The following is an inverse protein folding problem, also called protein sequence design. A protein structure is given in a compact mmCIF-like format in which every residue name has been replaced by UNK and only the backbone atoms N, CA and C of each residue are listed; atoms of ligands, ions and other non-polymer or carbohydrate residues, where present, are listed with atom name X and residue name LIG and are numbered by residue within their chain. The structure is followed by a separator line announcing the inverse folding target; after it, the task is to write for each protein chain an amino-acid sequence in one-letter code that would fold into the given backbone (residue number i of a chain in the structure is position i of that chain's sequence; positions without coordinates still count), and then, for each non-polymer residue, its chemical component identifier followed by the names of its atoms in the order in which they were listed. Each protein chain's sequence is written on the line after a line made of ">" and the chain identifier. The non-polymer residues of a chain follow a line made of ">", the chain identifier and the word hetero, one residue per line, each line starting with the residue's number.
data_IF_470821323753
#
_entry.id   IF_470821323753
#
_cell.length_a   1.000
_cell.length_b   1.000
_cell.length_c   1.000
_cell.angle_alpha   90.00
_cell.angle_beta   90.00
_cell.angle_gamma   90.00
#
_symmetry.space_group_name_H-M   'P 1'
#
loop_
_entity.id
_entity.type
_entity.pdbx_description
1 polymer ?
#
# COMPACT_ATOMS: atom_id res chain seq x y z
N UNK A 1 56.72 5.68 2.15
CA UNK A 1 55.78 4.42 2.06
C UNK A 1 54.53 4.99 3.02
N UNK A 2 54.42 6.38 3.71
CA UNK A 2 53.39 6.89 5.02
C UNK A 2 52.21 7.24 4.03
N UNK A 3 52.15 7.74 3.07
CA UNK A 3 50.71 7.95 2.07
C UNK A 3 49.71 7.48 1.97
N UNK A 4 50.06 5.76 1.61
CA UNK A 4 49.14 5.26 1.43
C UNK A 4 47.59 4.41 2.58
N UNK A 5 48.38 4.97 3.61
CA UNK A 5 47.20 4.45 4.79
C UNK A 5 46.06 4.93 5.40
N UNK A 6 46.07 6.82 4.83
CA UNK A 6 45.13 7.58 4.76
C UNK A 6 44.18 7.34 3.70
N UNK A 7 44.45 7.14 2.58
CA UNK A 7 43.53 6.89 1.79
C UNK A 7 42.56 5.61 1.42
N UNK A 8 43.36 4.37 2.44
CA UNK A 8 42.22 4.03 2.88
C UNK A 8 41.29 4.01 4.13
N UNK A 9 41.44 4.84 5.13
CA UNK A 9 40.97 5.43 5.66
C UNK A 9 39.58 5.80 5.42
N UNK A 10 40.29 7.29 4.41
CA UNK A 10 38.90 7.54 4.27
C UNK A 10 37.88 7.19 3.02
N UNK A 11 38.25 6.43 2.68
CA UNK A 11 37.21 5.20 1.95
C UNK A 11 36.08 4.22 2.81
N UNK A 12 36.44 3.99 3.95
CA UNK A 12 36.14 3.22 4.89
C UNK A 12 34.49 4.26 5.79
N UNK A 13 34.72 5.49 5.47
CA UNK A 13 33.66 6.55 6.25
C UNK A 13 32.40 6.87 5.09
N UNK A 14 31.87 5.93 4.42
CA UNK A 14 31.20 6.01 2.95
C UNK A 14 30.13 5.75 3.06
N UNK A 15 30.44 4.69 4.62
CA UNK A 15 28.98 4.04 4.39
C UNK A 15 27.61 4.81 5.33
N UNK A 16 26.95 5.53 4.29
CA UNK A 16 25.55 5.96 4.04
C UNK A 16 24.56 5.39 4.45
N UNK A 17 24.04 5.18 5.71
CA UNK A 17 22.80 4.53 6.26
C UNK A 17 21.93 5.28 5.24
N UNK A 18 21.43 4.18 4.15
CA UNK A 18 20.08 4.59 3.24
C UNK A 18 19.12 4.07 3.93
N UNK A 19 18.53 4.72 4.18
CA UNK A 19 16.90 4.56 4.62
C UNK A 19 15.96 4.33 3.54
N UNK A 20 15.22 3.18 3.75
CA UNK A 20 14.33 2.38 2.50
C UNK A 20 13.07 3.80 2.89
N UNK A 21 12.79 4.71 2.60
CA UNK A 21 12.04 5.54 2.75
C UNK A 21 11.59 5.77 0.87
N UNK A 22 9.62 5.81 1.05
CA UNK A 22 9.57 5.57 -0.34
C UNK A 22 8.73 6.91 -0.44
N UNK A 23 8.90 8.16 -1.17
CA UNK A 23 7.88 9.09 -1.49
C UNK A 23 7.34 8.87 -2.60
N UNK A 24 6.33 8.83 -2.97
CA UNK A 24 5.17 8.82 -4.00
C UNK A 24 4.42 10.04 -4.03
N UNK A 25 4.71 10.66 -5.81
CA UNK A 25 4.56 12.01 -6.17
C UNK A 25 4.13 13.02 -5.09
N UNK A 26 5.53 13.28 -4.31
CA UNK A 26 6.08 14.28 -3.86
C UNK A 26 7.89 13.91 -3.00
N UNK A 27 8.01 14.99 -2.99
CA UNK A 27 9.70 14.89 -3.10
C UNK A 27 9.94 14.37 -1.41
N UNK A 28 9.73 14.74 -0.35
CA UNK A 28 9.92 14.13 0.79
C UNK A 28 9.00 13.22 1.77
N UNK A 29 9.25 12.32 2.18
CA UNK A 29 8.50 11.45 3.25
C UNK A 29 7.99 12.30 4.81
N UNK A 30 7.04 12.04 5.07
CA UNK A 30 6.62 12.49 6.44
C UNK A 30 7.16 11.88 7.59
N UNK A 31 8.05 12.57 8.30
CA UNK A 31 8.03 11.74 9.48
C UNK A 31 9.17 10.27 9.86
N UNK A 32 10.14 10.30 10.59
CA UNK A 32 10.89 9.26 10.56
C UNK A 32 10.58 8.22 10.75
N UNK A 33 9.39 8.06 11.14
CA UNK A 33 8.18 6.12 11.03
C UNK A 33 7.37 5.92 9.85
N UNK A 34 7.96 6.50 8.85
CA UNK A 34 7.06 5.98 7.49
C UNK A 34 8.08 5.15 6.65
N UNK A 35 7.24 4.21 6.12
CA UNK A 35 8.04 3.75 5.08
C UNK A 35 7.98 3.86 3.41
N UNK A 36 6.38 4.13 3.63
CA UNK A 36 5.92 4.40 2.38
C UNK A 36 4.93 5.93 2.06
N UNK A 37 5.02 6.92 1.81
CA UNK A 37 4.29 8.21 1.70
C UNK A 37 3.86 8.38 0.40
N UNK A 38 2.71 9.08 0.18
CA UNK A 38 2.35 9.14 -1.26
C UNK A 38 1.64 10.96 -0.74
N UNK A 39 1.40 11.37 -2.06
CA UNK A 39 1.07 13.16 -2.52
C UNK A 39 -0.16 13.64 -1.35
N UNK A 40 -0.20 14.78 -0.41
CA UNK A 40 -0.74 15.03 0.57
C UNK A 40 -1.17 16.59 0.42
N UNK A 41 -1.38 17.07 -1.21
CA UNK A 41 -1.63 17.99 -1.22
C UNK A 41 -3.08 18.43 -0.67
N UNK A 42 -3.64 19.50 -0.70
CA UNK A 42 -5.17 19.79 -0.62
C UNK A 42 -5.78 19.38 -2.02
N UNK A 43 -5.35 19.95 -3.16
CA UNK A 43 -5.83 19.29 -4.45
C UNK A 43 -5.88 17.71 -4.85
N UNK A 44 -5.19 16.68 -4.06
CA UNK A 44 -4.53 15.53 -4.23
C UNK A 44 -6.15 14.93 -4.41
N UNK A 45 -6.08 14.07 -6.05
CA UNK A 45 -7.66 13.00 -6.28
C UNK A 45 -6.86 12.05 -6.25
N UNK A 46 -6.00 11.57 -6.54
CA UNK A 46 -5.34 10.43 -6.59
C UNK A 46 -5.34 9.40 -4.99
N UNK A 47 -5.30 8.14 -5.62
CA UNK A 47 -5.02 6.93 -4.46
C UNK A 47 -4.85 5.84 -4.72
N UNK A 48 -4.76 5.14 -3.61
CA UNK A 48 -4.11 3.53 -4.52
C UNK A 48 -5.27 2.95 -4.19
N UNK A 49 -5.24 1.83 -5.33
CA UNK A 49 -6.04 1.24 -6.02
C UNK A 49 -5.69 -0.34 -5.74
N UNK A 50 -6.30 -1.29 -4.75
CA UNK A 50 -6.45 -2.37 -4.36
C UNK A 50 -6.34 -3.29 -5.57
N UNK A 51 -5.59 -4.56 -5.61
CA UNK A 51 -5.54 -5.90 -6.68
C UNK A 51 -7.17 -6.67 -6.17
N UNK A 52 -7.76 -6.77 -7.99
CA UNK A 52 -9.18 -7.24 -7.64
C UNK A 52 -8.49 -8.43 -7.99
N UNK A 53 -9.13 -9.68 -7.26
CA UNK A 53 -8.99 -11.00 -7.51
C UNK A 53 -10.31 -11.55 -7.62
N UNK A 54 -10.01 -12.72 -8.54
CA UNK A 54 -11.46 -13.51 -9.04
C UNK A 54 -12.26 -14.27 -7.73
N UNK A 55 -11.37 -14.27 -6.69
CA UNK A 55 -11.75 -15.11 -5.59
C UNK A 55 -10.46 -14.89 -4.03
N UNK A 56 -10.65 -14.85 -3.06
CA UNK A 56 -9.57 -14.60 -2.02
C UNK A 56 -8.67 -15.72 -2.30
N UNK A 57 -7.96 -15.53 -1.85
CA UNK A 57 -6.74 -16.26 -1.91
C UNK A 57 -6.67 -17.31 -0.51
N UNK A 58 -6.35 -18.54 -0.90
CA UNK A 58 -6.19 -19.52 0.52
C UNK A 58 -4.75 -19.94 1.07
N UNK A 59 -4.74 -20.39 1.80
CA UNK A 59 -3.20 -21.24 2.51
C UNK A 59 -2.61 -19.70 2.92
N UNK A 60 -3.15 -18.87 3.26
CA UNK A 60 -2.08 -17.47 3.89
C UNK A 60 -2.29 -17.61 5.04
N UNK A 61 -1.17 -17.47 6.04
CA UNK A 61 -0.35 -17.52 7.34
C UNK A 61 -0.70 -16.16 7.86
N UNK A 62 -0.27 -15.39 9.27
CA UNK A 62 0.06 -14.29 10.13
C UNK A 62 0.83 -13.89 9.14
N UNK A 63 2.11 -14.07 8.44
CA UNK A 63 2.65 -13.57 7.51
C UNK A 63 2.14 -12.66 6.84
N UNK A 64 0.76 -12.57 6.26
CA UNK A 64 -0.20 -12.28 5.40
C UNK A 64 -1.58 -11.33 6.21
N UNK A 65 -1.24 -11.21 7.56
CA UNK A 65 -1.86 -10.48 7.87
C UNK A 65 -2.28 -8.66 7.74
N UNK A 66 -3.07 -8.14 7.52
CA UNK A 66 -3.14 -6.33 6.79
C UNK A 66 -3.09 -6.43 4.91
N UNK A 67 -3.18 -8.11 4.35
CA UNK A 67 -3.66 -8.09 2.97
C UNK A 67 -4.88 -7.99 2.91
N UNK A 68 -5.45 -6.41 1.49
CA UNK A 68 -6.19 -6.08 1.34
C UNK A 68 -6.24 -6.28 -0.12
N UNK A 69 -7.42 -7.37 -0.72
CA UNK A 69 -8.08 -7.11 -1.67
C UNK A 69 -9.66 -6.56 -2.14
N UNK A 70 -9.97 -6.53 -3.53
CA UNK A 70 -11.18 -6.65 -3.73
C UNK A 70 -11.54 -8.04 -4.42
N UNK A 71 -12.48 -9.05 -4.16
CA UNK A 71 -12.81 -9.97 -4.18
C UNK A 71 -13.90 -9.96 -5.00
N UNK A 72 -13.68 -10.33 -6.05
CA UNK A 72 -14.89 -10.49 -7.29
C UNK A 72 -15.98 -11.81 -7.57
N UNK A 73 -15.64 -12.54 -6.60
CA UNK A 73 -16.67 -13.87 -6.27
C UNK A 73 -17.72 -13.46 -5.49
N UNK A 74 -17.54 -12.35 -4.60
CA UNK A 74 -18.60 -11.99 -3.83
C UNK A 74 -18.68 -10.55 -3.89
N UNK A 75 -17.86 -9.98 -4.93
CA UNK A 75 -18.16 -8.39 -4.71
C UNK A 75 -17.50 -6.80 -3.52
N UNK A 76 -16.72 -8.22 -2.32
CA UNK A 76 -16.53 -7.14 -1.17
C UNK A 76 -15.03 -7.23 -1.49
N UNK A 77 -14.91 -5.74 -0.64
CA UNK A 77 -13.70 -5.38 -0.16
C UNK A 77 -13.22 -5.90 1.06
N UNK A 78 -12.09 -6.44 0.88
CA UNK A 78 -11.54 -7.53 2.14
C UNK A 78 -10.07 -7.54 3.38
N UNK A 79 -10.07 -7.52 3.90
CA UNK A 79 -8.65 -7.92 4.64
C UNK A 79 -8.08 -9.32 5.08
N UNK A 80 -7.19 -9.28 5.43
CA UNK A 80 -6.74 -10.73 5.99
C UNK A 80 -6.37 -10.15 7.57
N UNK A 81 -7.06 -11.11 8.45
CA UNK A 81 -6.24 -11.03 9.70
C UNK A 81 -6.50 -12.16 10.54
N UNK A 82 -5.85 -12.41 11.74
CA UNK A 82 -6.30 -13.67 12.72
C UNK A 82 -6.64 -14.94 11.65
N UNK A 83 -5.99 -15.06 10.54
CA UNK A 83 -6.30 -16.74 9.91
C UNK A 83 -7.29 -16.17 9.18
N UNK A 84 -7.80 -15.02 8.83
CA UNK A 84 -9.58 -15.41 7.87
C UNK A 84 -9.18 -14.04 7.48
N UNK A 85 -10.04 -14.28 5.99
CA UNK A 85 -10.47 -12.97 5.42
C UNK A 85 -11.96 -12.28 6.30
N UNK A 86 -11.83 -10.80 6.12
CA UNK A 86 -12.97 -10.03 7.01
C UNK A 86 -13.53 -9.06 6.32
N UNK A 87 -14.82 -9.37 5.96
CA UNK A 87 -15.67 -8.47 5.18
C UNK A 87 -15.29 -6.72 5.63
N UNK A 88 -15.07 -6.03 4.92
CA UNK A 88 -14.72 -4.41 5.03
C UNK A 88 -15.77 -3.97 4.16
N UNK A 89 -16.83 -4.35 3.15
CA UNK A 89 -17.89 -3.53 2.64
C UNK A 89 -18.78 -4.84 2.59
N UNK A 90 -20.39 -4.21 2.33
CA UNK A 90 -21.16 -4.68 1.15
C UNK A 90 -20.64 -5.50 0.23
N UNK A 91 -21.73 -6.00 -0.49
CA UNK A 91 -21.37 -6.73 -2.01
C UNK A 91 -21.44 -5.46 -2.84
N UNK A 92 -20.36 -4.67 -3.71
CA UNK A 92 -20.59 -3.63 -4.56
C UNK A 92 -20.63 -4.22 -5.78
N UNK A 93 -19.91 -3.37 -7.13
CA UNK A 93 -19.93 -3.74 -8.34
C UNK A 93 -18.30 -4.12 -8.70
N UNK A 94 -17.84 -5.04 -9.40
CA UNK A 94 -16.77 -5.38 -10.19
C UNK A 94 -16.95 -5.01 -11.35
N UNK A 95 -18.05 -4.48 -12.06
CA UNK A 95 -17.53 -3.80 -13.68
C UNK A 95 -16.50 -2.90 -14.13
N UNK A 96 -16.24 -2.47 -13.11
CA UNK A 96 -14.93 -1.58 -13.28
C UNK A 96 -13.46 -1.85 -12.73
N UNK A 97 -13.92 -3.38 -12.42
CA UNK A 97 -12.19 -4.34 -11.66
C UNK A 97 -11.52 -4.64 -12.97
N UNK A 98 -10.59 -4.15 -13.45
CA UNK A 98 -9.70 -4.84 -14.39
C UNK A 98 -8.83 -5.76 -13.35
N UNK A 99 -8.77 -7.05 -13.93
CA UNK A 99 -8.33 -8.28 -13.27
C UNK A 99 -7.12 -8.47 -14.40
N UNK A 100 -5.66 -9.19 -13.66
CA UNK A 100 -4.55 -9.42 -14.67
C UNK A 100 -5.23 -10.85 -15.47
N UNK A 101 -5.20 -11.16 -16.30
CA UNK A 101 -5.75 -12.10 -17.32
C UNK A 101 -4.59 -12.99 -17.38
N UNK A 102 -3.19 -12.04 -17.47
CA UNK A 102 -1.86 -13.13 -17.78
C UNK A 102 -1.46 -14.02 -16.34
N UNK A 103 -0.25 -14.69 -16.75
CA UNK A 103 0.40 -15.12 -15.89
C UNK A 103 1.03 -13.77 -14.69
N UNK A 104 0.85 -14.02 -13.54
CA UNK A 104 1.74 -13.04 -13.04
C UNK A 104 3.40 -13.60 -12.70
N UNK A 105 3.82 -12.06 -13.27
CA UNK A 105 4.90 -12.27 -13.34
C UNK A 105 5.92 -11.62 -12.22
N UNK A 106 7.58 -12.36 -11.98
CA UNK A 106 8.08 -11.87 -10.45
C UNK A 106 6.79 -12.71 -8.83
N UNK A 107 8.08 -11.63 -8.12
CA UNK A 107 7.66 -11.97 -6.66
C UNK A 107 6.72 -10.94 -5.81
N UNK A 108 6.38 -9.94 -6.86
CA UNK A 108 6.03 -8.52 -5.97
C UNK A 108 7.30 -7.83 -5.68
N UNK A 109 6.45 -6.85 -4.93
CA UNK A 109 7.84 -5.85 -4.57
C UNK A 109 7.94 -5.51 -3.09
N UNK A 110 8.92 -5.78 -2.32
CA UNK A 110 9.31 -6.08 -1.09
C UNK A 110 10.11 -4.92 -0.66
N UNK A 111 9.19 -3.37 0.29
CA UNK A 111 9.76 -2.43 0.01
C UNK A 111 10.16 -2.40 2.19
N UNK A 112 11.67 -2.01 2.46
CA UNK A 112 12.06 -2.29 3.91
C UNK A 112 12.52 -3.28 4.31
N UNK A 113 12.65 -4.39 3.20
CA UNK A 113 13.43 -5.86 4.09
C UNK A 113 13.69 -5.96 2.49
N UNK A 114 15.05 -7.14 2.37
CA UNK A 114 15.64 -8.05 1.31
C UNK A 114 14.78 -8.77 1.08
N UNK A 115 13.59 -9.54 1.35
CA UNK A 115 12.58 -10.71 1.45
C UNK A 115 11.67 -10.36 2.66
N UNK A 116 10.57 -10.70 2.24
CA UNK A 116 9.54 -11.23 3.19
C UNK A 116 9.06 -12.64 2.97
N UNK A 117 8.44 -13.41 4.10
CA UNK A 117 7.07 -14.75 4.15
C UNK A 117 6.26 -14.55 3.41
N UNK A 118 5.87 -13.23 3.63
CA UNK A 118 4.39 -12.69 3.04
C UNK A 118 4.44 -12.81 1.74
N UNK A 119 3.37 -12.76 1.25
CA UNK A 119 3.03 -13.63 -0.30
C UNK A 119 2.21 -12.27 -0.50
N UNK A 120 2.67 -11.44 -1.88
CA UNK A 120 1.80 -9.85 -2.66
C UNK A 120 2.29 -9.77 -3.22
N UNK A 121 1.55 -8.27 -4.23
CA UNK A 121 2.24 -7.99 -5.14
C UNK A 121 2.83 -6.33 -4.81
N UNK A 122 2.25 -5.99 -3.17
CA UNK A 122 3.11 -5.19 -2.60
C UNK A 122 3.40 -5.82 -1.12
N UNK A 123 4.34 -5.72 -0.54
CA UNK A 123 4.71 -6.00 0.65
C UNK A 123 5.51 -4.95 1.98
N UNK A 124 5.05 -4.60 2.56
CA UNK A 124 5.64 -3.37 3.55
C UNK A 124 6.21 -4.32 4.59
N UNK A 125 7.47 -4.06 4.75
CA UNK A 125 8.40 -4.87 5.94
C UNK A 125 8.70 -3.46 6.87
N UNK A 126 8.32 -3.86 8.26
CA UNK A 126 9.33 -2.93 8.83
C UNK A 126 9.07 -2.97 10.62
N UNK A 127 9.90 -2.97 11.34
CA UNK A 127 9.63 -2.78 12.95
C UNK A 127 8.86 -2.37 13.32
N UNK A 128 9.09 -0.81 12.91
CA UNK A 128 8.75 0.76 13.40
C UNK A 128 8.50 2.11 12.61
N UNK A 129 8.42 1.52 11.29
CA UNK A 129 7.92 2.48 9.97
C UNK A 129 6.38 2.10 10.00
N UNK A 130 5.59 2.70 9.52
CA UNK A 130 4.11 2.68 8.45
C UNK A 130 4.04 3.09 6.95
N UNK A 131 3.02 2.92 6.12
CA UNK A 131 2.45 3.86 5.00
C UNK A 131 1.74 4.79 5.54
N UNK A 132 1.77 5.74 4.70
CA UNK A 132 1.12 7.11 5.37
C UNK A 132 0.02 6.73 3.40
N UNK A 133 -1.55 6.73 4.17
CA UNK A 133 -2.16 6.61 2.73
C UNK A 133 -1.99 7.58 1.70
N UNK A 134 -2.68 8.01 0.78
CA UNK A 134 -2.80 9.17 0.09
C UNK A 134 -3.94 9.59 1.05
N UNK A 135 -3.51 11.15 1.18
CA UNK A 135 -4.85 12.17 1.92
C UNK A 135 -5.57 12.86 1.03
N UNK A 136 -6.85 12.92 0.83
CA UNK A 136 -7.78 13.14 0.07
C UNK A 136 -9.20 13.66 0.72
N UNK A 137 -9.28 15.17 0.85
CA UNK A 137 -11.06 15.79 1.21
C UNK A 137 -12.37 15.19 0.49
N UNK A 138 -13.03 14.21 1.28
CA UNK A 138 -14.23 14.28 0.69
C UNK A 138 -13.89 13.63 -0.73
N UNK A 139 -13.37 12.14 -0.29
CA UNK A 139 -13.37 11.28 -1.74
C UNK A 139 -14.54 11.21 -2.39
N UNK A 140 -15.66 11.14 -1.89
CA UNK A 140 -16.87 10.87 -2.68
C UNK A 140 -17.24 12.15 -3.60
N UNK A 141 -16.66 13.21 -3.06
CA UNK A 141 -16.86 14.38 -3.86
C UNK A 141 -15.87 14.48 -4.91
N UNK A 142 -14.74 14.28 -4.68
CA UNK A 142 -13.66 15.10 -5.40
C UNK A 142 -13.29 13.98 -6.56
N UNK A 143 -13.07 12.88 -5.89
CA UNK A 143 -12.72 11.48 -7.22
C UNK A 143 -13.45 11.49 -7.93
N UNK A 144 -13.46 11.49 -9.35
CA UNK A 144 -14.25 11.58 -10.17
C UNK A 144 -14.03 10.28 -10.87
N UNK A 145 -14.92 9.55 -11.02
CA UNK A 145 -14.84 7.67 -11.21
C UNK A 145 -13.87 6.69 -10.73
N UNK A 146 -14.35 6.61 -9.90
CA UNK A 146 -12.93 6.21 -9.05
C UNK A 146 -13.03 4.60 -9.51
N UNK A 147 -12.33 4.17 -9.46
CA UNK A 147 -12.20 2.64 -9.39
C UNK A 147 -12.40 2.05 -8.44
N UNK A 148 -12.57 0.83 -8.91
CA UNK A 148 -13.18 -0.70 -7.43
C UNK A 148 -11.74 -0.80 -6.88
N UNK A 149 -11.59 -0.36 -5.58
CA UNK A 149 -10.43 -0.80 -5.02
C UNK A 149 -9.98 0.02 -4.46
N UNK A 150 -10.52 1.45 -5.05
CA UNK A 150 -9.77 2.76 -4.65
C UNK A 150 -9.61 2.86 -3.35
N UNK A 151 -8.83 3.35 -2.48
CA UNK A 151 -8.66 3.34 -1.31
C UNK A 151 -7.49 4.85 -0.74
N UNK A 152 -8.44 5.37 0.32
CA UNK A 152 -7.31 6.71 0.87
C UNK A 152 -7.70 6.99 2.29
N UNK A 153 -7.17 7.68 2.41
CA UNK A 153 -7.59 8.58 4.11
C UNK A 153 -8.02 10.16 3.42
N UNK A 154 -9.45 9.91 4.38
CA UNK A 154 -10.34 11.29 3.74
C UNK A 154 -10.08 12.26 5.38
N UNK A 155 -9.50 13.54 4.69
CA UNK A 155 -9.20 14.26 6.00
C UNK A 155 -10.38 15.15 6.22
N UNK A 156 -11.34 14.73 5.97
CA UNK A 156 -13.00 15.50 6.63
C UNK A 156 -13.33 15.02 7.85
N UNK A 157 -13.57 13.66 6.77
CA UNK A 157 -14.23 12.17 8.03
C UNK A 157 -13.13 11.99 9.03
N UNK A 158 -11.61 12.15 8.50
CA UNK A 158 -11.19 11.56 9.63
C UNK A 158 -10.95 9.88 9.81
N UNK A 159 -11.16 9.38 8.74
CA UNK A 159 -11.58 7.94 8.32
C UNK A 159 -10.68 7.59 6.95
N UNK A 160 -10.35 6.02 7.16
CA UNK A 160 -9.96 5.45 5.74
C UNK A 160 -11.32 4.84 4.77
N UNK A 161 -11.10 5.76 3.75
CA UNK A 161 -12.26 5.32 2.80
C UNK A 161 -11.41 4.78 1.40
N UNK A 162 -12.78 3.63 1.01
CA UNK A 162 -12.48 2.67 -0.02
C UNK A 162 -13.74 2.47 -1.03
N UNK A 163 -13.69 2.47 -1.78
CA UNK A 163 -14.57 2.41 -3.02
C UNK A 163 -14.93 1.30 -3.30
N UNK A 164 -16.25 0.79 -3.57
CA UNK A 164 -16.60 -0.57 -3.56
C UNK A 164 -16.90 -1.08 -4.93
N UNK A 165 -17.21 0.17 -6.13
CA UNK A 165 -17.77 0.64 -7.34
C UNK A 165 -19.29 0.48 -7.46
N UNK A 166 -19.55 0.62 -5.82
CA UNK A 166 -21.45 1.40 -6.16
C UNK A 166 -21.16 2.59 -4.83
N UNK A 167 -20.46 3.00 -4.10
CA UNK A 167 -20.03 3.80 -3.00
C UNK A 167 -18.94 3.92 -2.15
N UNK A 168 -18.24 4.83 -1.66
CA UNK A 168 -17.65 4.86 -0.47
C UNK A 168 -18.05 4.18 0.72
N UNK A 169 -16.87 3.41 1.53
CA UNK A 169 -17.11 2.56 2.68
C UNK A 169 -16.10 3.25 3.74
N UNK A 170 -16.36 3.52 4.95
CA UNK A 170 -15.15 4.72 5.72
C UNK A 170 -15.19 3.54 7.03
N UNK A 171 -13.99 3.54 7.48
CA UNK A 171 -13.90 2.77 8.83
C UNK A 171 -13.04 4.07 9.93
N UNK A 172 -13.64 4.22 11.06
CA UNK A 172 -13.06 5.00 12.08
C UNK A 172 -12.04 3.72 13.07
#
# INVERSE_FOLDING_TARGET
>A
MKNKAYILFFFFWIFSVSHAQIAVAKTNVNGSSTLLDFEDSASNTRAIILPAVNSAPTGLTSNNNGTFIFDKSDLKLKMFENGMWKNLSDAGNAAGATSNSGSELGQGITIGAPFSNAKGVLVLESSDKAMILPKISNPHINVKSPHVGTMCYDTVSKSLAVFDGLKWNYWK
#
